data_IF_885658536655
#
_entry.id   IF_885658536655
#
_cell.length_a   1.000
_cell.length_b   1.000
_cell.length_c   1.000
_cell.angle_alpha   90.00
_cell.angle_beta   90.00
_cell.angle_gamma   90.00
#
_symmetry.space_group_name_H-M   'P 1'
#
loop_
_entity.id
_entity.type
_entity.pdbx_description
1 polymer ?
#
# COMPACT_ATOMS: atom_id res chain seq x y z
N UNK A 1 -14.78 9.63 23.33
CA UNK A 1 -15.09 10.18 22.02
C UNK A 1 -14.07 9.76 20.71
N UNK A 2 -13.31 8.69 20.28
CA UNK A 2 -12.32 9.90 18.86
C UNK A 2 -12.16 8.08 18.11
N UNK A 3 -13.02 7.42 17.45
CA UNK A 3 -12.73 6.56 16.53
C UNK A 3 -12.31 6.92 15.06
N UNK A 4 -10.91 7.78 15.61
CA UNK A 4 -10.31 8.29 14.39
C UNK A 4 -9.62 6.38 13.53
N UNK A 5 -10.14 6.19 12.17
CA UNK A 5 -9.97 5.22 11.80
C UNK A 5 -8.44 5.69 10.75
N UNK A 6 -7.46 5.88 11.20
CA UNK A 6 -5.98 5.91 10.45
C UNK A 6 -6.19 5.48 9.31
N UNK A 7 -6.45 6.01 7.97
CA UNK A 7 -6.37 5.36 6.93
C UNK A 7 -4.89 5.61 6.52
N UNK A 8 -4.34 5.03 6.88
CA UNK A 8 -2.22 4.69 6.07
C UNK A 8 -2.29 4.91 4.81
N UNK A 9 -1.43 5.57 4.32
CA UNK A 9 -1.12 6.04 2.83
C UNK A 9 0.35 5.38 3.00
N UNK A 10 0.76 4.71 2.01
CA UNK A 10 1.81 4.28 1.84
C UNK A 10 2.50 4.38 0.06
N UNK A 11 3.48 5.00 0.41
CA UNK A 11 4.16 5.21 -0.92
C UNK A 11 5.06 4.24 -1.21
N UNK A 12 5.50 4.09 -2.51
CA UNK A 12 6.37 2.91 -3.61
C UNK A 12 7.59 2.49 -2.29
N UNK A 13 8.61 3.58 -2.27
CA UNK A 13 9.45 3.50 -1.28
C UNK A 13 9.24 2.68 0.25
N UNK A 14 8.11 2.94 0.97
CA UNK A 14 7.60 2.45 2.53
C UNK A 14 6.83 0.80 1.95
N UNK A 15 6.34 0.90 0.77
CA UNK A 15 6.28 -0.74 0.26
C UNK A 15 7.38 -1.57 0.20
N UNK A 16 7.96 -0.76 -0.63
CA UNK A 16 9.89 -1.67 -0.58
C UNK A 16 10.25 -1.93 -0.01
N UNK A 17 10.55 -1.17 1.60
CA UNK A 17 10.96 -1.57 2.75
C UNK A 17 10.11 -2.82 3.53
N UNK A 18 8.84 -2.62 3.55
CA UNK A 18 7.96 -3.16 4.25
C UNK A 18 8.08 -4.65 3.68
N UNK A 19 8.02 -5.00 2.46
CA UNK A 19 8.08 -6.09 1.36
C UNK A 19 9.20 -6.49 0.72
N UNK A 20 9.63 -7.72 0.83
CA UNK A 20 11.16 -8.08 0.50
C UNK A 20 10.72 -8.52 -1.14
N UNK A 21 9.32 -7.81 -1.70
CA UNK A 21 9.31 -8.29 -3.35
C UNK A 21 10.01 -7.20 -4.19
N UNK A 22 10.51 -7.68 -4.93
CA UNK A 22 11.08 -6.75 -5.95
C UNK A 22 10.79 -6.54 -7.35
N UNK A 23 11.37 -6.41 -8.63
CA UNK A 23 10.39 -6.03 -10.19
C UNK A 23 11.44 -7.55 -10.29
N UNK A 24 10.38 -8.03 -11.01
CA UNK A 24 9.07 -7.94 -11.54
C UNK A 24 7.53 -8.15 -10.39
N UNK A 25 7.91 -8.99 -9.26
CA UNK A 25 6.55 -9.53 -8.55
C UNK A 25 6.25 -8.27 -7.71
N UNK A 26 6.88 -6.91 -7.54
CA UNK A 26 6.35 -5.85 -6.91
C UNK A 26 5.07 -5.25 -7.79
N UNK A 27 3.96 -5.67 -7.56
CA UNK A 27 2.56 -5.49 -8.19
C UNK A 27 1.81 -3.82 -7.69
N UNK A 28 2.56 -3.79 -6.96
CA UNK A 28 1.60 -2.49 -6.19
C UNK A 28 2.49 -0.94 -5.91
N UNK A 29 1.95 -0.16 -6.51
CA UNK A 29 2.64 0.85 -7.04
C UNK A 29 2.20 1.81 -5.68
N UNK A 30 1.37 1.84 -4.99
CA UNK A 30 0.78 3.26 -3.97
C UNK A 30 -0.50 2.15 -3.22
N UNK A 31 -0.23 3.16 -2.09
CA UNK A 31 -1.48 2.07 -1.05
C UNK A 31 -2.10 3.43 -0.58
N UNK A 32 -3.35 3.70 -0.82
CA UNK A 32 -4.12 5.11 -0.27
C UNK A 32 -4.96 4.56 0.78
N UNK A 33 -5.35 3.28 1.33
CA UNK A 33 -5.96 3.14 2.30
C UNK A 33 -5.37 2.07 3.13
N UNK A 34 -5.12 1.97 4.37
CA UNK A 34 -4.52 0.32 5.11
C UNK A 34 -5.27 -0.01 6.36
N UNK A 35 -6.31 -0.67 6.51
CA UNK A 35 -7.07 -0.92 7.64
C UNK A 35 -6.19 -2.64 8.19
N UNK A 36 -5.26 -2.26 9.47
CA UNK A 36 -4.84 -3.44 9.22
C UNK A 36 -5.43 -4.69 9.90
N UNK A 37 -5.33 -5.88 9.47
CA UNK A 37 -5.81 -6.57 9.55
C UNK A 37 -7.56 -7.12 9.28
N UNK A 38 -7.59 -5.68 8.28
CA UNK A 38 -9.21 -6.12 7.25
C UNK A 38 -9.01 -5.84 6.21
N UNK A 39 -8.28 -4.70 5.52
CA UNK A 39 -8.49 -4.55 4.25
C UNK A 39 -7.05 -3.74 3.91
N UNK A 40 -6.90 -3.68 2.74
CA UNK A 40 -5.84 -2.27 2.00
C UNK A 40 -6.42 -1.74 0.69
N UNK A 41 -6.39 -0.78 0.09
CA UNK A 41 -6.19 -0.37 -1.12
C UNK A 41 -4.93 0.41 -1.67
N UNK A 42 -5.20 0.22 -3.27
CA UNK A 42 -3.71 0.30 -3.95
C UNK A 42 -3.60 0.27 -5.12
N UNK A 43 -2.98 0.93 -5.75
CA UNK A 43 -3.18 0.93 -7.39
C UNK A 43 -1.90 0.48 -8.13
N UNK A 44 -1.78 0.07 -8.94
CA UNK A 44 -0.82 -0.62 -10.11
C UNK A 44 -1.11 0.21 -10.99
N UNK A 45 -0.19 1.34 -11.58
CA UNK A 45 0.46 2.19 -12.69
C UNK A 45 0.50 1.09 -13.79
N UNK A 46 -0.05 0.72 -15.16
CA UNK A 46 0.04 0.01 -16.30
C UNK A 46 0.56 1.01 -17.30
N UNK A 47 1.82 0.77 -18.14
CA UNK A 47 2.57 1.37 -18.98
C UNK A 47 2.14 0.25 -20.35
N UNK A 48 1.51 0.86 -21.11
CA UNK A 48 1.87 0.08 -22.67
C UNK A 48 3.14 -0.22 -22.83
#
# INVERSE_FOLDING_TARGET
MSTATSAITLDITQIKAILPHRYPFLLVDRVTEVIPGKKAVGFKNLTA
#
